data_IF_744185868408
#
_entry.id   IF_744185868408
#
_cell.length_a   1.000
_cell.length_b   1.000
_cell.length_c   1.000
_cell.angle_alpha   90.00
_cell.angle_beta   90.00
_cell.angle_gamma   90.00
#
_symmetry.space_group_name_H-M   'P 1'
#
loop_
_entity.id
_entity.type
_entity.pdbx_description
1 polymer ?
#
# COMPACT_ATOMS: atom_id res chain seq x y z
N UNK A 1 1.86 -21.63 4.34
CA UNK A 1 2.67 -20.65 3.50
C UNK A 1 1.53 -19.21 3.71
N UNK A 2 2.44 -18.53 3.75
CA UNK A 2 1.39 -17.18 4.16
C UNK A 2 0.91 -16.67 2.83
N UNK A 3 -0.21 -17.03 2.15
CA UNK A 3 -0.02 -16.71 0.50
C UNK A 3 -0.51 -15.46 0.51
N UNK A 4 -0.93 -14.57 1.44
CA UNK A 4 -1.26 -13.09 1.00
C UNK A 4 -0.26 -11.87 1.52
N UNK A 5 1.23 -12.57 1.62
CA UNK A 5 2.20 -11.84 1.50
C UNK A 5 3.25 -12.03 0.30
N UNK A 6 3.89 -10.87 0.44
CA UNK A 6 5.43 -10.88 -0.93
C UNK A 6 6.14 -10.24 -0.29
N UNK A 7 7.33 -11.15 -0.39
CA UNK A 7 8.42 -10.57 0.15
C UNK A 7 9.41 -10.03 -1.20
N UNK A 8 9.54 -8.64 -0.85
CA UNK A 8 10.89 -8.19 -1.71
C UNK A 8 12.02 -8.28 -0.79
N UNK A 9 12.60 -9.11 -1.97
CA UNK A 9 13.96 -9.80 -1.14
C UNK A 9 14.97 -8.81 -1.47
N UNK A 10 15.10 -7.24 -2.15
CA UNK A 10 16.17 -6.27 -1.93
C UNK A 10 15.88 -5.43 -0.91
N UNK A 11 14.77 -5.23 -1.07
CA UNK A 11 14.40 -4.18 0.42
C UNK A 11 14.30 -5.02 1.87
N UNK A 12 14.47 -6.41 1.88
CA UNK A 12 14.39 -7.51 2.59
C UNK A 12 13.18 -7.43 3.66
N UNK A 13 11.84 -6.77 3.21
CA UNK A 13 10.65 -6.41 3.47
C UNK A 13 9.70 -7.48 3.34
N UNK A 14 8.70 -7.63 4.18
CA UNK A 14 7.42 -8.34 3.54
C UNK A 14 6.57 -7.53 3.62
N UNK A 15 5.34 -7.75 2.70
CA UNK A 15 4.14 -6.64 2.03
C UNK A 15 3.08 -7.50 2.11
N UNK A 16 2.26 -6.88 2.86
CA UNK A 16 0.65 -7.55 2.77
C UNK A 16 0.80 -7.04 1.05
N UNK A 17 0.10 -8.26 0.51
CA UNK A 17 -0.32 -8.29 -1.31
C UNK A 17 -1.57 -7.36 -1.57
N UNK A 18 -2.40 -7.35 -0.52
CA UNK A 18 -4.16 -6.86 -0.26
C UNK A 18 -3.66 -5.65 0.49
N UNK A 19 -4.97 -4.27 -0.17
CA UNK A 19 -4.64 -3.26 0.42
C UNK A 19 -5.44 -3.17 1.95
N UNK A 20 -5.58 -2.79 2.84
CA UNK A 20 -6.16 -2.87 3.72
C UNK A 20 -7.45 -2.68 3.86
N UNK A 21 -8.46 -3.55 4.13
CA UNK A 21 -9.93 -3.65 3.84
C UNK A 21 -10.37 -4.54 2.97
N UNK A 22 -9.19 -4.93 2.24
CA UNK A 22 -9.25 -6.63 1.00
C UNK A 22 -8.78 -7.89 1.87
N UNK A 23 -9.21 -8.72 1.12
CA UNK A 23 -8.79 -10.13 1.56
C UNK A 23 -8.17 -11.02 0.23
N UNK A 24 -6.97 -11.20 1.10
CA UNK A 24 -5.88 -12.54 -0.44
C UNK A 24 -7.16 -13.61 0.12
N UNK A 25 -7.61 -14.10 -1.53
CA UNK A 25 -8.11 -15.12 -1.81
C UNK A 25 -6.94 -16.44 -2.81
N UNK A 26 -6.62 -17.42 -2.13
CA UNK A 26 -5.53 -18.01 -2.66
C UNK A 26 -5.87 -18.80 -3.64
N UNK A 27 -7.24 -19.06 -3.58
CA UNK A 27 -8.04 -19.88 -5.12
C UNK A 27 -7.24 -19.10 -6.23
N UNK A 28 -8.09 -17.83 -5.99
CA UNK A 28 -8.28 -16.49 -7.69
C UNK A 28 -6.85 -16.31 -7.99
N UNK A 29 -5.71 -16.51 -6.51
CA UNK A 29 -4.45 -15.75 -6.22
C UNK A 29 -4.65 -13.82 -6.61
N UNK A 30 -5.58 -13.14 -6.19
CA UNK A 30 -5.94 -11.60 -6.15
C UNK A 30 -6.88 -11.83 -4.89
N UNK A 31 -6.77 -10.57 -4.55
CA UNK A 31 -7.51 -9.83 -3.76
C UNK A 31 -8.96 -9.25 -3.60
N UNK A 32 -9.86 -9.98 -2.70
CA UNK A 32 -11.11 -9.95 -2.56
C UNK A 32 -11.77 -8.69 -2.02
N UNK A 33 -13.02 -7.83 -2.32
CA UNK A 33 -13.35 -6.82 -0.97
C UNK A 33 -13.13 -5.55 -2.44
N UNK A 34 -13.32 -4.55 -1.09
CA UNK A 34 -13.28 -3.55 -1.39
C UNK A 34 -11.94 -2.65 -0.15
N UNK A 35 -10.71 -1.99 -1.24
CA UNK A 35 -9.98 -1.13 -0.06
C UNK A 35 -10.65 -0.05 0.87
N UNK A 36 -10.18 0.03 2.24
CA UNK A 36 -10.66 0.95 3.17
C UNK A 36 -10.01 2.41 2.83
N UNK A 37 -10.60 3.21 2.66
CA UNK A 37 -10.46 4.65 2.44
C UNK A 37 -9.82 5.20 3.86
N UNK A 38 -8.50 5.34 4.39
CA UNK A 38 -8.19 5.21 6.17
C UNK A 38 -7.80 6.87 5.90
N UNK A 39 -7.79 7.37 6.99
CA UNK A 39 -6.64 8.46 7.69
C UNK A 39 -5.26 8.02 8.52
N UNK A 40 -4.62 8.73 9.05
CA UNK A 40 -3.47 8.21 9.07
C UNK A 40 -3.36 7.42 10.51
N UNK A 41 -3.92 8.30 11.29
CA UNK A 41 -4.48 7.88 12.58
C UNK A 41 -4.97 5.95 12.38
N UNK A 42 -6.47 6.02 11.65
CA UNK A 42 -6.38 4.97 11.25
C UNK A 42 -6.04 3.76 10.77
N UNK A 43 -4.88 4.27 9.54
CA UNK A 43 -3.77 3.56 9.05
C UNK A 43 -3.03 2.81 9.99
N UNK A 44 -2.01 3.70 10.99
CA UNK A 44 -1.74 3.59 11.61
C UNK A 44 -2.34 2.37 12.70
N UNK A 45 -3.78 2.60 13.04
CA UNK A 45 -4.51 1.56 14.04
C UNK A 45 -4.49 0.07 13.07
N UNK A 46 -5.30 0.30 12.13
CA UNK A 46 -5.17 -1.15 10.94
C UNK A 46 -3.83 -1.99 11.18
N UNK A 47 -2.96 -0.78 10.80
CA UNK A 47 -1.52 -2.00 11.03
C UNK A 47 -0.96 -2.06 12.54
N UNK A 48 -1.41 -2.01 13.43
CA UNK A 48 -1.50 -2.25 15.09
C UNK A 48 -2.23 -3.71 14.83
N UNK A 49 -3.31 -3.98 14.56
CA UNK A 49 -4.54 -4.64 14.78
C UNK A 49 -4.22 -6.10 13.63
N UNK A 50 -3.31 -5.51 12.15
CA UNK A 50 -2.81 -6.37 11.24
C UNK A 50 -2.19 -7.64 12.15
N UNK A 51 -1.72 -7.13 13.67
CA UNK A 51 -0.74 -8.05 14.41
C UNK A 51 1.03 -7.53 14.44
N UNK A 52 1.96 -8.02 14.94
CA UNK A 52 3.00 -7.30 15.61
C UNK A 52 4.14 -7.33 14.13
N UNK A 53 4.50 -6.38 14.58
CA UNK A 53 5.64 -5.72 13.03
C UNK A 53 5.38 -5.44 11.79
N UNK A 54 3.50 -5.42 11.74
CA UNK A 54 3.41 -4.71 10.89
C UNK A 54 2.94 -3.26 10.83
N UNK A 55 3.21 -2.31 10.06
CA UNK A 55 3.12 -0.97 10.34
C UNK A 55 2.40 -0.31 8.59
N UNK A 56 2.29 0.71 8.71
CA UNK A 56 2.32 1.69 7.42
C UNK A 56 3.75 1.83 6.64
N UNK A 57 4.11 1.83 5.84
CA UNK A 57 5.49 1.83 4.80
C UNK A 57 5.63 2.91 5.12
N UNK A 58 7.22 3.50 5.35
CA UNK A 58 7.58 4.96 4.63
C UNK A 58 7.42 5.36 3.32
N UNK A 59 8.18 6.20 3.25
CA UNK A 59 7.75 6.83 1.69
C UNK A 59 9.23 6.13 1.23
N UNK A 60 10.07 5.52 1.65
CA UNK A 60 11.46 5.28 1.10
C UNK A 60 10.98 4.01 0.78
N UNK A 61 10.50 2.99 1.59
CA UNK A 61 9.88 1.86 1.31
C UNK A 61 9.03 1.60 -0.11
N UNK A 62 7.58 2.54 0.38
CA UNK A 62 7.21 2.43 -0.37
C UNK A 62 7.60 2.56 -1.69
N UNK A 63 8.63 3.32 -1.97
CA UNK A 63 9.40 3.98 -3.28
C UNK A 63 9.61 2.62 -4.22
N UNK A 64 10.47 1.66 -3.32
CA UNK A 64 11.02 0.46 -3.86
C UNK A 64 9.95 -0.27 -4.57
N UNK A 65 8.67 0.08 -4.06
CA UNK A 65 8.06 -0.86 -5.11
C UNK A 65 7.17 -0.28 -6.51
N UNK A 66 7.84 1.19 -6.55
CA UNK A 66 7.62 1.57 -7.79
C UNK A 66 8.18 1.38 -8.87
N UNK A 67 7.53 0.66 -10.58
CA UNK A 67 8.44 0.58 -11.46
C UNK A 67 8.65 1.35 -12.35
N UNK A 68 9.42 1.47 -13.03
CA UNK A 68 9.54 2.50 -14.61
C UNK A 68 9.32 1.39 -15.35
N UNK A 69 7.81 1.76 -15.88
CA UNK A 69 6.97 0.93 -17.17
C UNK A 69 6.66 2.20 -17.70
N UNK A 70 6.49 1.95 -19.16
CA UNK A 70 5.27 3.30 -19.66
C UNK A 70 4.06 2.92 -19.95
N UNK A 71 3.67 1.67 -19.60
CA UNK A 71 2.38 1.46 -19.58
C UNK A 71 1.63 0.45 -18.36
N UNK A 72 0.56 0.62 -18.15
CA UNK A 72 0.34 -0.13 -16.80
C UNK A 72 0.32 0.82 -15.75
N UNK A 73 0.00 -0.39 -14.81
CA UNK A 73 0.02 -0.10 -13.50
C UNK A 73 2.28 0.49 -13.06
N UNK A 74 2.54 1.15 -11.93
CA UNK A 74 3.81 1.54 -11.87
C UNK A 74 4.08 0.53 -10.66
N UNK A 75 3.48 -0.70 -10.54
CA UNK A 75 3.45 -1.58 -9.69
C UNK A 75 3.66 -3.05 -9.67
N UNK A 76 4.27 -4.27 -9.32
CA UNK A 76 4.22 -5.61 -9.93
C UNK A 76 3.13 -6.01 -10.03
N UNK A 77 2.40 -5.89 -10.87
CA UNK A 77 1.07 -6.48 -10.89
C UNK A 77 1.04 -8.36 -10.75
N UNK A 78 2.05 -8.93 -10.70
CA UNK A 78 2.06 -10.51 -9.80
C UNK A 78 1.87 -10.22 -8.44
N UNK A 79 2.67 -9.37 -8.14
CA UNK A 79 2.54 -9.52 -6.38
C UNK A 79 1.43 -8.44 -5.98
N UNK A 80 1.22 -7.64 -6.75
CA UNK A 80 -0.11 -6.72 -6.07
C UNK A 80 -0.94 -6.64 -7.40
N UNK A 81 -1.97 -7.57 -7.74
CA UNK A 81 -3.06 -7.63 -8.18
C UNK A 81 -4.13 -6.55 -8.49
N UNK A 82 -4.59 -6.44 -7.19
CA UNK A 82 -6.03 -6.15 -7.29
C UNK A 82 -5.68 -4.54 -6.75
N UNK A 83 -4.35 -3.61 -6.99
CA UNK A 83 -4.00 -2.16 -6.88
C UNK A 83 -5.28 -1.35 -7.19
N UNK A 84 -5.32 -1.56 -8.69
CA UNK A 84 -6.30 -0.94 -8.91
C UNK A 84 -7.77 -0.72 -8.45
N UNK A 85 -8.12 -1.52 -7.63
CA UNK A 85 -9.17 -1.39 -6.87
C UNK A 85 -9.51 0.37 -5.90
N UNK A 86 -8.08 0.47 -5.81
CA UNK A 86 -7.76 1.73 -4.74
C UNK A 86 -8.00 2.78 -5.80
N UNK A 87 -8.15 2.79 -6.98
CA UNK A 87 -8.90 4.00 -7.98
C UNK A 87 -10.16 4.11 -8.12
N UNK A 88 -10.25 5.77 -7.46
CA UNK A 88 -11.38 5.81 -7.14
C UNK A 88 -11.90 7.07 -8.28
N UNK A 89 -11.39 7.02 -9.29
CA UNK A 89 -11.00 8.39 -10.46
C UNK A 89 -9.90 9.19 -10.37
N UNK A 90 -9.34 9.07 -9.23
CA UNK A 90 -8.57 9.88 -8.94
C UNK A 90 -6.72 9.25 -8.59
N UNK A 91 -6.52 8.34 -9.45
CA UNK A 91 -5.24 7.52 -9.33
C UNK A 91 -5.03 6.22 -7.92
N UNK A 92 -4.46 5.75 -8.03
CA UNK A 92 -4.55 4.33 -6.88
C UNK A 92 -3.23 4.98 -6.01
N UNK A 93 -3.97 5.66 -4.88
CA UNK A 93 -3.37 6.43 -4.36
C UNK A 93 -2.98 5.63 -2.41
N UNK A 94 -2.19 5.58 -2.20
CA UNK A 94 -1.37 4.61 -1.34
C UNK A 94 -0.96 5.46 -0.28
N UNK A 95 -0.89 5.61 1.39
CA UNK A 95 -0.35 6.18 2.65
C UNK A 95 1.11 5.64 2.52
N UNK A 96 1.95 6.67 3.05
CA UNK A 96 3.01 6.45 3.77
C UNK A 96 2.93 6.85 5.14
N UNK A 97 4.24 6.56 6.47
CA UNK A 97 3.95 7.02 7.62
C UNK A 97 5.02 8.39 7.44
N UNK A 98 5.56 8.68 6.17
CA UNK A 98 6.40 10.08 6.65
C UNK A 98 6.00 11.52 6.32
N UNK A 99 6.13 11.90 7.04
CA UNK A 99 5.25 13.54 7.51
C UNK A 99 6.25 14.11 6.48
N UNK A 100 5.83 15.11 5.58
CA UNK A 100 6.03 15.79 4.41
C UNK A 100 6.52 17.38 4.94
N UNK A 101 5.62 17.55 5.73
CA UNK A 101 5.54 19.17 6.58
C UNK A 101 4.50 19.00 7.80
N UNK A 102 4.46 19.60 8.61
CA UNK A 102 3.19 19.67 9.38
C UNK A 102 1.54 19.55 9.54
N UNK A 103 1.41 17.80 9.95
CA UNK A 103 0.09 17.58 9.45
C UNK A 103 -0.74 16.97 8.06
N UNK A 104 1.05 16.95 6.95
CA UNK A 104 0.82 16.44 6.09
C UNK A 104 1.79 15.34 5.57
N UNK A 105 0.92 14.14 5.50
CA UNK A 105 2.24 12.77 5.05
C UNK A 105 2.65 12.74 3.23
N UNK A 106 3.08 11.73 3.10
CA UNK A 106 3.11 11.63 1.53
C UNK A 106 2.52 10.16 1.46
N UNK A 107 2.25 10.29 0.07
CA UNK A 107 1.06 9.38 -0.50
C UNK A 107 1.85 9.10 -2.05
N UNK A 108 1.64 7.68 -2.68
CA UNK A 108 2.07 7.28 -3.82
C UNK A 108 0.77 6.64 -4.41
N UNK A 109 0.74 7.40 -5.61
CA UNK A 109 0.27 6.93 -6.84
C UNK A 109 0.44 6.01 -8.02
N UNK A 110 0.03 4.90 -7.76
CA UNK A 110 0.76 3.70 -8.68
C UNK A 110 -0.11 3.16 -9.82
N UNK A 111 -1.18 4.25 -9.66
CA UNK A 111 -1.66 4.17 -11.24
C UNK A 111 -0.98 4.95 -12.18
N UNK A 112 -0.36 5.91 -11.64
CA UNK A 112 0.30 7.29 -12.36
C UNK A 112 1.73 7.66 -12.48
N UNK A 113 2.40 6.75 -11.36
CA UNK A 113 3.51 6.77 -11.03
C UNK A 113 4.19 8.42 -9.97
N UNK A 114 3.28 8.49 -9.47
CA UNK A 114 3.81 9.82 -8.53
C UNK A 114 3.80 10.07 -7.06
N UNK A 115 4.67 10.65 -7.06
CA UNK A 115 4.36 10.82 -4.78
C UNK A 115 3.74 12.12 -4.68
N UNK A 116 3.20 12.55 -3.91
CA UNK A 116 2.49 13.99 -3.71
C UNK A 116 2.39 13.66 -1.85
N UNK A 117 1.82 14.78 -1.26
CA UNK A 117 1.58 15.07 0.16
C UNK A 117 -0.30 14.96 0.52
N UNK A 118 -0.64 14.85 1.40
CA UNK A 118 -2.19 15.62 1.83
C UNK A 118 -2.24 15.55 3.25
N UNK A 119 -3.34 16.16 3.92
CA UNK A 119 -3.50 16.39 4.81
C UNK A 119 -3.49 15.03 5.79
N UNK A 120 -3.14 14.72 6.97
CA UNK A 120 -3.44 13.50 7.51
C UNK A 120 -4.40 12.74 7.94
N UNK A 121 -5.81 13.78 8.01
CA UNK A 121 -7.72 13.49 8.13
C UNK A 121 -8.27 12.61 6.41
N UNK A 122 -7.67 12.78 5.58
CA UNK A 122 -8.28 12.43 4.33
C UNK A 122 -7.88 10.39 3.94
N UNK A 123 -8.67 10.15 3.54
CA UNK A 123 -8.99 8.60 3.27
C UNK A 123 -8.12 8.24 2.31
N UNK A 124 -7.25 7.75 2.40
CA UNK A 124 -6.34 7.00 1.19
C UNK A 124 -6.27 5.88 1.70
N UNK A 125 -5.91 4.27 0.48
CA UNK A 125 -5.30 3.20 0.40
C UNK A 125 -4.10 2.95 1.43
N UNK A 126 -4.41 1.90 2.03
CA UNK A 126 -2.70 1.36 3.14
C UNK A 126 -2.33 -0.24 2.32
N UNK A 127 -1.03 -0.52 2.20
CA UNK A 127 -0.44 -1.22 2.20
C UNK A 127 0.49 -1.43 3.51
N UNK A 128 0.44 -2.83 3.78
CA UNK A 128 0.93 -2.50 5.25
C UNK A 128 2.85 -3.48 4.69
N UNK A 129 3.59 -3.15 5.88
CA UNK A 129 4.86 -3.90 5.55
C UNK A 129 5.32 -4.39 7.11
N UNK A 130 6.22 -5.38 6.66
CA UNK A 130 7.24 -5.51 7.93
C UNK A 130 8.05 -6.08 7.66
N UNK A 131 9.42 -5.96 8.55
CA UNK A 131 10.97 -6.31 8.41
C UNK A 131 10.12 -8.31 8.15
N UNK A 132 11.57 -8.71 7.44
CA UNK A 132 11.69 -9.70 7.41
C UNK A 132 12.32 -11.00 8.30
#
# INVERSE_FOLDING_TARGET
MKEGVATDRKSRLVWNRCAVGMEWNTDKKRCTGEPDGLNQEAAQKAAQNAGEGWRVPTGEELETLLLDTCEGLKIDNSAFPDIKSSDYGEGANFWTSTEAMPGMFYFFDFANGYADMHSAGYGLSVLLVRDQ
#
